data_IF_382554830563
#
_entry.id   IF_382554830563
#
_cell.length_a   1.000
_cell.length_b   1.000
_cell.length_c   1.000
_cell.angle_alpha   90.00
_cell.angle_beta   90.00
_cell.angle_gamma   90.00
#
_symmetry.space_group_name_H-M   'P 1'
#
loop_
_entity.id
_entity.type
_entity.pdbx_description
1 polymer ?
#
# COMPACT_ATOMS: atom_id res chain seq x y z
N UNK A 1 34.13 -16.39 42.44
CA UNK A 1 34.85 -15.92 42.57
C UNK A 1 35.90 -15.96 41.66
N UNK A 2 35.78 -16.86 40.63
CA UNK A 2 36.61 -17.34 39.69
C UNK A 2 36.99 -16.82 38.07
N UNK A 3 36.21 -16.40 37.98
CA UNK A 3 35.61 -15.48 36.80
C UNK A 3 36.23 -14.52 36.54
N UNK A 4 36.33 -13.53 37.68
CA UNK A 4 36.85 -12.07 37.76
C UNK A 4 38.43 -11.98 36.97
N UNK A 5 39.07 -12.58 37.64
CA UNK A 5 41.16 -13.11 36.96
C UNK A 5 40.75 -12.94 35.48
N UNK A 6 39.94 -13.15 34.35
CA UNK A 6 40.13 -12.97 33.16
C UNK A 6 40.07 -12.08 32.80
N UNK A 7 39.11 -11.00 33.35
CA UNK A 7 39.25 -9.57 33.15
C UNK A 7 39.69 -8.57 32.88
N UNK A 8 40.79 -8.01 31.55
CA UNK A 8 41.74 -7.20 31.54
C UNK A 8 41.65 -6.03 31.70
N UNK A 9 40.67 -5.40 31.73
CA UNK A 9 40.33 -3.68 32.30
C UNK A 9 40.10 -3.53 33.60
N UNK A 10 40.43 -2.58 34.17
CA UNK A 10 40.11 -2.57 35.80
C UNK A 10 38.36 -1.58 35.95
N UNK A 11 37.94 -1.44 34.61
CA UNK A 11 36.78 -1.11 34.71
C UNK A 11 35.80 -2.21 34.50
N UNK A 12 36.16 -3.28 34.03
CA UNK A 12 35.40 -4.27 33.83
C UNK A 12 35.52 -5.48 35.44
N UNK A 13 36.27 -5.27 36.04
CA UNK A 13 36.46 -5.64 37.20
C UNK A 13 35.83 -4.87 38.29
N UNK A 14 35.48 -4.04 38.15
CA UNK A 14 34.59 -3.24 39.08
C UNK A 14 33.25 -3.66 38.49
N UNK A 15 32.66 -3.38 37.68
CA UNK A 15 31.32 -3.44 36.78
C UNK A 15 30.95 -5.22 37.22
N UNK A 16 31.74 -6.11 37.03
CA UNK A 16 31.48 -7.79 37.59
C UNK A 16 31.59 -7.53 39.41
N UNK A 17 32.42 -7.14 39.68
CA UNK A 17 32.42 -7.33 41.16
C UNK A 17 31.16 -6.37 42.26
N UNK A 18 30.83 -5.29 41.40
CA UNK A 18 29.80 -4.63 41.76
C UNK A 18 28.18 -4.97 41.45
N UNK A 19 28.31 -6.00 39.97
CA UNK A 19 27.29 -6.10 39.83
C UNK A 19 26.38 -7.11 40.36
N UNK A 20 26.92 -7.81 40.75
CA UNK A 20 26.31 -8.84 41.82
C UNK A 20 25.80 -8.40 42.87
N UNK A 21 26.53 -7.78 43.85
CA UNK A 21 26.04 -7.03 44.95
C UNK A 21 24.75 -6.01 44.49
N UNK A 22 25.07 -5.31 43.86
CA UNK A 22 23.80 -4.42 43.39
C UNK A 22 22.53 -5.55 42.72
N UNK A 23 22.83 -6.37 41.81
CA UNK A 23 21.68 -7.09 41.82
C UNK A 23 21.43 -7.85 42.79
N UNK A 24 21.76 -8.37 43.95
CA UNK A 24 21.66 -8.90 44.59
C UNK A 24 20.67 -7.83 45.91
N UNK A 25 21.01 -6.34 46.04
CA UNK A 25 20.27 -5.65 46.29
C UNK A 25 19.42 -4.88 46.00
N UNK A 26 19.07 -5.07 44.53
CA UNK A 26 17.72 -4.48 43.61
C UNK A 26 16.72 -6.02 43.60
N UNK A 27 17.24 -7.31 43.70
CA UNK A 27 16.47 -8.36 44.24
C UNK A 27 16.04 -8.30 45.26
N UNK A 28 16.49 -7.96 46.44
CA UNK A 28 16.23 -7.77 47.92
C UNK A 28 15.37 -6.73 47.81
N UNK A 29 15.04 -5.13 47.05
CA UNK A 29 14.16 -4.05 46.79
C UNK A 29 13.25 -4.72 46.37
N UNK A 30 13.31 -5.83 45.36
CA UNK A 30 11.71 -6.34 44.26
C UNK A 30 10.88 -7.39 45.23
N UNK A 31 11.05 -7.78 46.35
CA UNK A 31 10.79 -8.32 47.27
C UNK A 31 9.13 -8.51 47.95
N UNK A 32 8.52 -6.99 47.06
CA UNK A 32 7.35 -6.91 47.27
C UNK A 32 6.32 -6.31 45.58
N UNK A 33 7.22 -6.79 44.69
CA UNK A 33 6.70 -6.08 43.52
C UNK A 33 6.04 -7.16 42.85
N UNK A 34 4.69 -7.47 42.76
CA UNK A 34 4.25 -8.74 42.01
C UNK A 34 4.57 -8.65 40.60
N UNK A 35 5.40 -9.48 40.02
CA UNK A 35 5.78 -9.90 38.27
C UNK A 35 4.42 -9.48 37.79
N UNK A 36 3.86 -9.14 38.01
CA UNK A 36 2.30 -8.55 36.82
C UNK A 36 3.05 -6.98 36.50
N UNK A 37 3.56 -6.33 37.59
CA UNK A 37 4.42 -4.78 37.25
C UNK A 37 5.08 -5.11 35.72
N UNK A 38 5.93 -5.66 35.74
CA UNK A 38 6.98 -5.88 34.22
C UNK A 38 6.28 -6.07 33.44
N UNK A 39 5.17 -6.52 33.57
CA UNK A 39 3.99 -6.45 32.18
C UNK A 39 3.33 -5.46 31.75
N UNK A 40 3.64 -4.16 32.84
CA UNK A 40 3.20 -2.71 32.13
C UNK A 40 4.31 -2.24 31.24
N UNK A 41 5.24 -1.90 31.22
CA UNK A 41 5.88 -1.83 30.12
C UNK A 41 5.64 -2.44 28.83
N UNK A 42 5.68 -3.75 28.99
CA UNK A 42 5.53 -5.00 27.99
C UNK A 42 4.19 -4.59 27.30
N UNK A 43 3.28 -4.31 28.08
CA UNK A 43 1.88 -3.86 27.65
C UNK A 43 1.87 -2.64 27.25
N UNK A 44 2.55 -1.32 27.37
CA UNK A 44 2.85 -0.12 26.16
C UNK A 44 3.75 -0.27 25.57
N UNK A 45 4.57 -1.23 25.53
CA UNK A 45 5.18 -1.08 23.91
C UNK A 45 4.16 -2.15 23.33
N UNK A 46 3.28 -2.83 23.80
CA UNK A 46 2.50 -3.53 22.86
C UNK A 46 1.59 -2.81 22.15
N UNK A 47 1.09 -2.14 22.62
CA UNK A 47 0.10 -1.02 22.75
C UNK A 47 0.60 0.29 21.84
N UNK A 48 2.11 0.74 21.69
CA UNK A 48 2.66 1.92 21.14
C UNK A 48 3.09 1.15 19.73
N UNK A 49 3.16 -0.47 19.81
CA UNK A 49 3.60 -0.83 18.56
C UNK A 49 2.26 -2.20 17.97
N UNK A 50 1.41 -1.79 17.80
CA UNK A 50 0.84 -2.71 17.33
C UNK A 50 1.48 -3.44 16.86
N UNK A 51 1.01 -5.29 16.98
CA UNK A 51 1.64 -6.44 15.62
C UNK A 51 1.08 -5.90 14.47
N UNK A 52 0.48 -5.28 13.92
CA UNK A 52 -0.14 -4.90 12.63
C UNK A 52 0.66 -3.82 12.13
N UNK A 53 1.39 -3.10 12.88
CA UNK A 53 2.68 -1.98 12.13
C UNK A 53 3.75 -2.40 11.88
N UNK A 54 3.95 -3.66 12.02
CA UNK A 54 4.99 -4.31 12.20
C UNK A 54 5.34 -4.52 10.55
N UNK A 55 3.94 -4.93 9.61
CA UNK A 55 4.31 -4.77 8.43
C UNK A 55 4.27 -3.63 7.61
N UNK A 56 3.90 -2.46 8.47
CA UNK A 56 3.88 -1.23 8.12
C UNK A 56 5.68 -0.76 7.06
N UNK A 57 5.76 -1.22 5.88
CA UNK A 57 7.23 -0.79 5.33
C UNK A 57 6.99 1.11 5.29
N UNK A 58 8.20 1.52 5.35
CA UNK A 58 8.58 2.59 5.10
C UNK A 58 7.78 3.38 4.18
N UNK A 59 7.06 4.52 4.94
CA UNK A 59 6.28 5.13 3.81
C UNK A 59 6.86 6.00 2.76
N UNK A 60 6.69 5.30 1.71
CA UNK A 60 7.24 6.00 0.04
C UNK A 60 6.30 6.75 -0.37
N UNK A 61 6.22 8.14 -0.31
CA UNK A 61 5.48 8.99 -0.79
C UNK A 61 5.20 9.03 -2.43
N UNK A 62 4.47 9.59 -2.92
CA UNK A 62 4.15 9.20 -4.65
C UNK A 62 5.12 10.81 -4.52
N UNK A 63 5.99 11.17 -5.48
CA UNK A 63 6.34 12.06 -5.96
C UNK A 63 5.52 13.24 -6.60
N UNK A 64 5.83 14.54 -6.12
CA UNK A 64 4.64 15.67 -6.43
C UNK A 64 4.76 16.02 -8.35
N UNK A 65 5.50 15.35 -9.13
CA UNK A 65 5.51 15.19 -10.46
C UNK A 65 5.12 14.01 -11.28
N UNK A 66 5.15 12.83 -10.15
CA UNK A 66 5.38 11.03 -10.26
C UNK A 66 4.36 11.17 -11.70
N UNK A 67 2.98 11.76 -11.82
CA UNK A 67 2.04 11.53 -12.34
C UNK A 67 2.00 12.42 -13.47
N UNK A 68 2.83 13.03 -13.74
CA UNK A 68 3.04 14.42 -15.08
C UNK A 68 2.70 13.94 -16.16
N UNK A 69 1.54 14.22 -17.25
CA UNK A 69 1.62 13.31 -18.46
C UNK A 69 0.53 12.55 -18.78
N UNK A 70 -0.12 12.03 -17.12
CA UNK A 70 -1.22 11.14 -17.53
C UNK A 70 -2.42 11.77 -18.13
N UNK A 71 -2.50 13.08 -18.19
CA UNK A 71 -3.67 13.49 -19.11
C UNK A 71 -3.30 13.73 -20.43
N UNK A 72 -2.20 13.41 -20.92
CA UNK A 72 -2.00 13.56 -22.41
C UNK A 72 -2.07 11.70 -22.60
N UNK A 73 -2.20 11.13 -21.69
CA UNK A 73 -3.07 9.27 -22.12
C UNK A 73 -4.05 9.06 -21.39
N UNK A 74 -4.96 9.66 -20.78
CA UNK A 74 -5.77 9.23 -20.31
C UNK A 74 -6.56 10.75 -20.51
N UNK A 75 -8.51 10.48 -21.36
CA UNK A 75 -8.90 11.64 -21.36
C UNK A 75 -10.26 11.34 -20.61
N UNK A 76 -9.89 11.75 -19.53
CA UNK A 76 -11.08 12.42 -18.12
C UNK A 76 -12.56 12.89 -18.52
N UNK A 77 -13.36 12.82 -18.59
CA UNK A 77 -14.53 13.86 -18.56
C UNK A 77 -14.24 14.27 -17.14
N UNK A 78 -15.05 16.34 -17.96
CA UNK A 78 -15.21 16.99 -16.53
C UNK A 78 -15.48 16.70 -15.54
N UNK A 79 -15.00 16.53 -14.18
CA UNK A 79 -15.37 15.67 -13.06
C UNK A 79 -15.54 15.00 -12.69
N UNK A 80 -14.34 14.19 -13.15
CA UNK A 80 -14.17 12.82 -13.22
C UNK A 80 -13.96 12.21 -11.92
N UNK A 81 -14.46 11.52 -11.53
CA UNK A 81 -14.35 10.67 -9.86
C UNK A 81 -13.02 10.07 -10.09
N UNK A 82 -11.93 10.27 -9.18
CA UNK A 82 -10.69 9.63 -9.35
C UNK A 82 -10.58 9.21 -7.63
N UNK A 83 -10.66 8.20 -7.74
CA UNK A 83 -10.03 7.31 -6.26
C UNK A 83 -8.11 7.10 -6.31
N UNK A 84 -7.62 7.65 -5.57
CA UNK A 84 -6.30 7.18 -4.52
C UNK A 84 -7.11 6.27 -3.48
N UNK A 85 -6.86 4.85 -3.97
CA UNK A 85 -6.57 3.88 -3.19
C UNK A 85 -5.82 3.16 -2.01
N UNK A 86 -5.40 3.76 -0.89
CA UNK A 86 -4.48 3.77 0.15
C UNK A 86 -3.56 5.15 0.25
N UNK A 87 -4.26 6.01 0.01
CA UNK A 87 -3.88 7.71 -0.30
C UNK A 87 -2.99 7.84 1.13
N UNK A 88 -2.58 7.11 2.04
CA UNK A 88 -1.53 7.25 3.04
C UNK A 88 -1.85 8.97 3.67
N UNK A 89 -0.50 10.14 3.25
CA UNK A 89 -0.62 11.10 3.62
C UNK A 89 -1.57 12.22 2.53
N UNK A 90 -1.34 11.74 1.38
CA UNK A 90 -2.01 12.49 0.00
C UNK A 90 -1.33 13.01 -0.73
N UNK A 91 -0.18 12.06 -0.46
CA UNK A 91 0.64 12.63 -1.98
C UNK A 91 0.41 12.23 -3.30
N UNK A 92 -0.22 11.40 -3.05
CA UNK A 92 -0.69 10.79 -4.52
C UNK A 92 -2.23 11.47 -4.98
N UNK A 93 -2.85 11.78 -3.98
CA UNK A 93 -3.65 13.00 -4.32
C UNK A 93 -3.68 14.33 -4.60
N UNK A 94 -2.35 14.62 -4.16
CA UNK A 94 -1.62 16.06 -4.59
C UNK A 94 -0.81 16.18 -6.25
N UNK A 95 -0.65 14.75 -6.45
CA UNK A 95 -0.11 14.45 -7.90
C UNK A 95 -1.24 14.38 -8.93
N UNK A 96 -1.91 13.61 -8.23
CA UNK A 96 -3.63 13.57 -9.11
C UNK A 96 -4.22 15.13 -9.62
N UNK A 97 -4.10 15.69 -8.36
CA UNK A 97 -4.64 17.10 -8.60
C UNK A 97 -4.03 18.17 -9.22
N UNK A 98 -2.63 17.67 -9.44
CA UNK A 98 -1.77 18.67 -10.50
C UNK A 98 -2.15 18.36 -11.88
N UNK A 99 -2.90 17.02 -12.37
CA UNK A 99 -2.68 16.43 -13.53
C UNK A 99 -4.46 16.93 -13.58
N UNK A 100 -4.95 16.74 -12.70
CA UNK A 100 -6.87 17.03 -13.24
C UNK A 100 -7.14 17.85 -12.16
N UNK A 101 -6.89 19.00 -12.28
CA UNK A 101 -7.40 20.38 -11.34
C UNK A 101 -8.99 20.53 -11.46
N UNK A 102 -9.96 19.46 -11.68
CA UNK A 102 -11.02 19.99 -12.06
C UNK A 102 -11.75 17.98 -11.69
N UNK A 103 -11.18 17.16 -11.38
CA UNK A 103 -11.86 16.01 -10.79
C UNK A 103 -12.09 15.96 -9.23
N UNK A 104 -12.90 15.32 -9.38
CA UNK A 104 -13.72 14.62 -7.89
C UNK A 104 -13.14 13.82 -7.19
N UNK A 105 -12.02 14.37 -6.85
CA UNK A 105 -10.62 13.38 -6.19
C UNK A 105 -11.06 12.95 -4.59
N UNK A 106 -11.21 11.85 -4.67
CA UNK A 106 -11.60 10.82 -3.49
C UNK A 106 -10.11 10.03 -2.56
N UNK A 107 -9.76 9.96 -1.64
CA UNK A 107 -8.51 8.98 -0.87
C UNK A 107 -9.42 7.85 0.22
N UNK A 108 -8.75 6.63 0.10
CA UNK A 108 -9.06 5.63 1.27
C UNK A 108 -7.77 5.47 1.59
N UNK A 109 -8.25 5.49 3.13
CA UNK A 109 -6.95 5.55 4.14
C UNK A 109 -7.59 4.88 5.54
N UNK A 110 -6.68 3.81 5.53
CA UNK A 110 -7.18 2.63 6.81
C UNK A 110 -6.38 3.51 8.09
N UNK A 111 -5.85 3.84 8.36
CA UNK A 111 -5.62 4.59 9.58
C UNK A 111 -5.89 6.04 9.53
N UNK A 112 -6.64 6.17 10.95
CA UNK A 112 -6.97 7.17 11.32
C UNK A 112 -5.99 8.36 11.81
N UNK A 113 -5.53 8.35 11.78
CA UNK A 113 -4.27 9.72 12.23
C UNK A 113 -3.27 10.05 10.24
N UNK A 114 -3.27 9.29 9.99
CA UNK A 114 -2.58 9.61 8.52
C UNK A 114 -4.14 9.87 7.72
N UNK A 115 -5.21 9.62 7.83
CA UNK A 115 -6.46 10.23 7.10
C UNK A 115 -6.83 11.38 6.99
N UNK A 116 -6.65 11.71 8.63
CA UNK A 116 -6.64 13.03 9.25
C UNK A 116 -5.37 14.19 8.65
N UNK A 117 -4.02 13.66 8.70
CA UNK A 117 -3.05 14.51 8.22
C UNK A 117 -3.31 14.88 6.87
N UNK A 118 -3.93 13.46 5.95
CA UNK A 118 -4.35 14.00 4.57
C UNK A 118 -5.28 14.53 4.24
N UNK A 119 -6.46 14.78 5.12
CA UNK A 119 -7.53 15.70 4.74
C UNK A 119 -7.25 16.97 4.99
N UNK A 120 -6.01 17.45 6.27
CA UNK A 120 -5.42 18.55 6.33
C UNK A 120 -4.79 19.18 5.26
N UNK A 121 -3.73 18.40 4.63
CA UNK A 121 -3.17 18.36 3.32
C UNK A 121 -3.50 18.48 2.06
N UNK A 122 -5.10 18.15 1.83
CA UNK A 122 -5.91 17.55 0.71
C UNK A 122 -7.11 18.18 1.04
N UNK A 123 -7.59 19.68 1.38
CA UNK A 123 -8.78 20.04 2.40
C UNK A 123 -9.74 19.79 0.88
N UNK A 124 -9.32 19.87 -0.43
CA UNK A 124 -10.22 19.59 -1.85
C UNK A 124 -10.72 18.37 -2.24
N UNK A 125 -10.09 17.17 -1.42
CA UNK A 125 -10.26 16.18 -1.49
C UNK A 125 -11.18 15.05 -0.29
N UNK A 126 -12.12 14.76 -1.09
CA UNK A 126 -13.12 14.02 -0.19
C UNK A 126 -12.02 12.21 0.30
N UNK A 127 -11.35 12.70 1.76
CA UNK A 127 -10.75 11.38 2.25
C UNK A 127 -11.30 10.44 3.21
N UNK A 128 -11.53 9.40 2.89
CA UNK A 128 -12.39 8.19 4.20
C UNK A 128 -11.63 7.76 4.66
N UNK A 129 -12.12 7.07 6.22
CA UNK A 129 -11.18 6.15 6.60
C UNK A 129 -11.82 4.98 6.21
N UNK A 130 -10.84 4.26 6.02
CA UNK A 130 -11.65 2.67 5.67
C UNK A 130 -10.51 1.62 4.71
N UNK A 131 -10.70 0.48 4.44
CA UNK A 131 -10.46 -0.31 3.88
C UNK A 131 -10.45 -0.25 2.38
N UNK A 132 -9.40 -0.26 1.80
CA UNK A 132 -9.51 0.52 -0.10
C UNK A 132 -9.83 -0.57 -0.39
N UNK A 133 -9.80 -2.29 0.20
CA UNK A 133 -10.19 -3.62 -1.19
C UNK A 133 -11.90 -3.71 -0.49
N UNK A 134 -12.08 -3.62 0.88
CA UNK A 134 -13.85 -3.17 1.07
C UNK A 134 -14.81 -2.13 0.14
N UNK A 135 -13.99 -1.02 -0.30
CA UNK A 135 -14.48 -0.08 -0.79
C UNK A 135 -14.97 -0.63 -2.28
N UNK A 136 -16.03 -0.18 -2.63
CA UNK A 136 -16.16 -0.79 -4.34
C UNK A 136 -15.75 0.61 -5.16
N UNK A 137 -15.10 0.15 -6.47
CA UNK A 137 -14.97 1.05 -7.20
C UNK A 137 -15.14 0.86 -8.50
N UNK A 138 -16.84 0.21 -8.37
CA UNK A 138 -16.97 0.49 -9.80
C UNK A 138 -18.04 1.87 -9.93
N UNK A 139 -18.00 2.94 -8.97
CA UNK A 139 -18.37 4.03 -9.51
C UNK A 139 -16.90 5.44 -9.51
N UNK A 140 -15.83 4.97 -9.84
CA UNK A 140 -15.03 5.55 -9.84
C UNK A 140 -14.67 5.77 -11.61
N UNK A 141 -14.32 6.84 -12.34
CA UNK A 141 -13.37 6.81 -13.55
C UNK A 141 -12.11 6.71 -13.26
N UNK A 142 -11.20 6.58 -12.30
CA UNK A 142 -10.21 6.08 -12.28
C UNK A 142 -10.03 5.94 -11.14
N UNK A 143 -8.41 4.57 -11.01
CA UNK A 143 -8.42 4.51 -9.78
C UNK A 143 -6.99 4.53 -9.71
N UNK A 144 -6.05 4.99 -9.06
CA UNK A 144 -4.92 5.17 -8.73
C UNK A 144 -4.39 4.32 -7.67
N UNK A 145 -3.28 3.47 -7.95
CA UNK A 145 -2.52 2.63 -6.90
C UNK A 145 -1.17 3.01 -6.18
N UNK A 146 -0.92 2.85 -5.50
CA UNK A 146 0.76 2.66 -5.24
C UNK A 146 0.55 1.85 -4.48
N UNK A 147 0.69 0.52 -4.41
CA UNK A 147 0.96 -0.73 -3.22
C UNK A 147 2.01 -0.97 -3.82
N UNK A 148 2.04 -2.50 -2.90
CA UNK A 148 2.91 -3.89 -3.18
C UNK A 148 2.70 -4.66 -3.99
N UNK A 149 4.06 -5.25 -4.55
CA UNK A 149 3.79 -6.05 -5.68
C UNK A 149 2.76 -7.32 -5.28
N UNK A 150 2.79 -7.71 -4.24
CA UNK A 150 2.29 -9.25 -3.67
C UNK A 150 0.64 -8.85 -3.73
N UNK A 151 0.17 -7.17 -3.24
CA UNK A 151 -1.06 -7.07 -3.91
C UNK A 151 -1.32 -6.91 -5.07
N UNK A 152 -0.72 -6.72 -5.69
CA UNK A 152 -1.39 -6.60 -7.45
C UNK A 152 -1.99 -7.89 -8.42
N UNK A 153 -2.02 -8.71 -7.54
CA UNK A 153 -3.05 -10.11 -8.46
C UNK A 153 -4.50 -9.49 -7.61
N UNK A 154 -4.60 -9.41 -6.70
CA UNK A 154 -6.13 -8.98 -5.84
C UNK A 154 -6.70 -7.33 -6.90
N UNK A 155 -5.31 -7.10 -6.82
CA UNK A 155 -5.89 -5.50 -7.51
C UNK A 155 -6.74 -5.77 -8.86
N UNK A 156 -5.90 -6.70 -10.01
CA UNK A 156 -6.23 -6.87 -11.00
C UNK A 156 -7.53 -7.25 -10.74
N UNK A 157 -8.15 -8.38 -10.04
CA UNK A 157 -9.13 -8.98 -10.19
C UNK A 157 -10.24 -8.63 -9.39
N UNK A 158 -10.44 -6.93 -8.42
CA UNK A 158 -10.97 -6.50 -8.31
C UNK A 158 -11.27 -4.94 -9.39
N UNK A 159 -10.36 -4.54 -9.88
CA UNK A 159 -10.29 -3.74 -10.95
C UNK A 159 -11.57 -4.79 -12.24
N UNK A 160 -10.95 -5.93 -12.63
CA UNK A 160 -12.19 -6.61 -13.45
C UNK A 160 -13.21 -6.81 -13.16
N UNK A 161 -13.34 -7.40 -11.64
CA UNK A 161 -14.92 -6.81 -10.95
C UNK A 161 -15.85 -6.20 -10.94
N UNK A 162 -15.26 -4.95 -10.14
CA UNK A 162 -16.15 -3.84 -10.23
C UNK A 162 -15.76 -2.58 -10.85
N UNK A 163 -14.54 -2.52 -11.36
CA UNK A 163 -14.54 -1.07 -12.44
C UNK A 163 -15.75 -1.29 -13.77
N UNK A 164 -16.00 0.04 -14.32
CA UNK A 164 -16.56 -0.30 -15.35
C UNK A 164 -15.91 -0.26 -16.49
N UNK A 165 -16.41 -0.86 -17.87
CA UNK A 165 -15.78 -0.46 -19.04
C UNK A 165 -15.81 0.39 -19.40
N UNK A 166 -14.42 1.25 -19.67
CA UNK A 166 -14.21 2.68 -20.10
C UNK A 166 -13.12 3.59 -19.27
N UNK A 167 -13.64 3.15 -17.62
CA UNK A 167 -12.31 3.26 -16.56
C UNK A 167 -11.33 3.36 -16.87
N UNK A 168 -10.54 3.45 -15.64
CA UNK A 168 -9.04 3.53 -15.88
C UNK A 168 -8.58 3.19 -14.63
N UNK A 169 -7.67 1.93 -14.54
CA UNK A 169 -6.43 2.04 -13.53
C UNK A 169 -5.10 2.30 -13.74
N UNK A 170 -4.59 2.75 -12.78
CA UNK A 170 -3.22 3.71 -12.86
C UNK A 170 -2.59 3.07 -11.52
N UNK A 171 -1.25 2.45 -12.06
CA UNK A 171 -0.59 1.94 -10.82
C UNK A 171 0.88 2.29 -10.96
N UNK A 172 1.50 2.96 -9.70
CA UNK A 172 2.81 3.28 -9.85
C UNK A 172 3.38 2.63 -9.43
N UNK A 173 4.54 2.56 -10.31
CA UNK A 173 6.10 1.36 -10.40
C UNK A 173 6.06 -0.12 -10.48
N UNK A 174 4.47 -0.45 -9.97
CA UNK A 174 4.32 -2.11 -9.99
C UNK A 174 3.47 -2.30 -11.13
N UNK A 175 3.91 -3.26 -11.53
CA UNK A 175 2.68 -3.39 -12.99
C UNK A 175 1.82 -4.53 -12.72
N UNK A 176 0.39 -4.46 -12.96
CA UNK A 176 -0.85 -5.05 -12.58
C UNK A 176 -0.79 -6.50 -13.61
N UNK A 177 -0.18 -7.42 -13.42
CA UNK A 177 0.13 -8.35 -14.52
C UNK A 177 -1.40 -9.60 -14.29
N UNK A 178 -1.86 -9.50 -15.58
CA UNK A 178 -3.03 -9.90 -15.88
C UNK A 178 -4.71 -8.86 -16.49
N UNK A 179 -3.68 -7.46 -16.77
CA UNK A 179 -4.23 -6.31 -17.52
C UNK A 179 -3.07 -6.01 -18.64
N UNK A 180 -3.87 -5.81 -19.75
CA UNK A 180 -2.98 -5.16 -21.13
C UNK A 180 -2.25 -4.08 -20.56
N UNK A 181 -1.47 -3.52 -20.63
CA UNK A 181 -1.03 -2.32 -20.63
C UNK A 181 -1.80 -1.28 -21.70
N UNK A 182 -2.27 -0.15 -21.36
CA UNK A 182 -2.68 0.59 -22.65
C UNK A 182 -1.46 1.63 -22.86
N UNK A 183 -0.48 2.23 -21.50
CA UNK A 183 0.34 2.94 -21.95
C UNK A 183 1.08 2.55 -20.30
N UNK A 184 2.44 3.03 -21.29
CA UNK A 184 3.47 3.17 -19.72
C UNK A 184 3.88 4.54 -19.48
N UNK A 185 4.01 5.42 -18.96
CA UNK A 185 4.85 6.61 -18.49
C UNK A 185 6.27 6.53 -17.65
N UNK A 186 7.18 6.78 -18.35
CA UNK A 186 8.43 6.92 -17.51
C UNK A 186 9.19 8.10 -17.89
N UNK A 187 9.03 8.82 -17.20
CA UNK A 187 10.08 9.92 -16.99
C UNK A 187 11.95 10.06 -16.56
N UNK A 188 13.08 10.19 -17.09
CA UNK A 188 13.96 10.10 -16.34
C UNK A 188 14.24 10.03 -15.28
N UNK A 189 14.67 9.56 -14.19
CA UNK A 189 14.95 9.20 -12.95
C UNK A 189 13.62 9.31 -12.21
N UNK A 190 12.61 8.79 -12.65
CA UNK A 190 10.99 8.44 -11.76
C UNK A 190 10.79 7.22 -11.78
N UNK A 191 9.92 6.78 -11.15
CA UNK A 191 9.20 5.13 -11.13
C UNK A 191 8.48 5.25 -12.27
N UNK A 192 8.27 3.87 -12.93
CA UNK A 192 7.35 4.21 -14.32
C UNK A 192 5.59 3.77 -13.85
N UNK A 193 5.06 4.76 -14.16
CA UNK A 193 3.61 4.27 -14.20
C UNK A 193 3.10 3.54 -15.03
N UNK A 194 2.19 3.03 -14.94
CA UNK A 194 1.28 1.55 -15.66
C UNK A 194 0.06 2.05 -15.95
N UNK A 195 -0.92 2.49 -16.66
CA UNK A 195 -2.12 2.36 -17.52
C UNK A 195 -2.69 1.69 -17.75
N UNK A 196 -3.81 1.56 -17.51
CA UNK A 196 -4.77 0.83 -18.05
C UNK A 196 -5.89 0.65 -18.54
N UNK A 197 -6.83 0.61 -19.71
CA UNK A 197 -7.87 0.94 -19.69
C UNK A 197 -8.88 -0.77 -19.31
N UNK A 198 -10.12 -0.24 -18.80
CA UNK A 198 -11.05 -1.19 -18.31
C UNK A 198 -12.30 -1.51 -19.42
N UNK A 199 -11.51 -2.71 -19.88
CA UNK A 199 -12.22 -2.93 -21.60
C UNK A 199 -13.39 -4.06 -21.34
N UNK A 200 -14.79 -4.38 -21.91
CA UNK A 200 -15.34 -5.22 -22.03
C UNK A 200 -14.72 -6.55 -22.28
N UNK A 201 -14.63 -7.32 -21.15
CA UNK A 201 -14.74 -8.99 -21.62
C UNK A 201 -15.60 -9.18 -22.55
N UNK A 202 -15.23 -9.57 -23.93
CA UNK A 202 -16.10 -10.49 -24.74
C UNK A 202 -15.91 -11.26 -24.23
N UNK A 203 -17.07 -11.87 -24.67
CA UNK A 203 -17.34 -13.43 -24.20
C UNK A 203 -16.87 -14.13 -25.44
N UNK A 204 -15.66 -15.12 -25.08
CA UNK A 204 -14.78 -15.90 -26.72
C UNK A 204 -16.29 -16.55 -27.20
N UNK A 205 -16.08 -15.73 -28.50
CA UNK A 205 -16.57 -16.50 -29.98
C UNK A 205 -16.10 -17.64 -29.72
N UNK A 206 -16.40 -19.10 -29.16
CA UNK A 206 -16.45 -20.31 -29.33
C UNK A 206 -16.57 -20.83 -30.84
N UNK A 207 -15.25 -20.68 -31.58
CA UNK A 207 -14.68 -21.19 -32.72
C UNK A 207 -14.89 -22.97 -32.57
N UNK A 208 -15.98 -23.57 -31.96
CA UNK A 208 -15.89 -24.59 -32.64
C UNK A 208 -15.50 -25.06 -34.02
N UNK A 209 -14.84 -26.10 -34.19
CA UNK A 209 -14.07 -26.76 -35.35
C UNK A 209 -15.45 -27.07 -36.39
N UNK A 210 -15.36 -25.92 -37.01
CA UNK A 210 -15.89 -26.22 -38.81
C UNK A 210 -15.46 -27.60 -39.04
N UNK A 211 -16.23 -29.01 -38.72
CA UNK A 211 -16.23 -30.30 -39.10
C UNK A 211 -15.89 -30.05 -40.99
N UNK A 212 -14.98 -30.07 -41.13
CA UNK A 212 -14.62 -30.40 -43.19
C UNK A 212 -15.69 -31.97 -43.46
N UNK A 213 -17.12 -31.86 -43.45
CA UNK A 213 -17.66 -33.10 -44.15
C UNK A 213 -17.20 -32.85 -45.89
N UNK A 214 -15.97 -34.21 -46.35
CA UNK A 214 -15.57 -34.02 -47.10
C UNK A 214 -16.09 -35.35 -48.34
N UNK A 215 -17.40 -35.01 -48.50
CA UNK A 215 -18.01 -36.53 -49.07
C UNK A 215 -17.91 -36.12 -50.77
N UNK A 216 -17.30 -37.03 -50.69
CA UNK A 216 -16.95 -37.35 -52.20
C UNK A 216 -17.65 -37.47 -53.15
N UNK A 217 -17.56 -37.25 -54.56
CA UNK A 217 -18.71 -38.07 -55.65
C UNK A 217 -18.59 -39.28 -56.00
N UNK A 218 -19.27 -39.84 -56.82
CA UNK A 218 -19.87 -39.00 -58.40
C UNK A 218 -21.45 -39.37 -59.13
N UNK A 219 -21.53 -38.56 -59.78
CA UNK A 219 -21.99 -39.24 -61.19
C UNK A 219 -23.17 -38.30 -62.01
#
# INVERSE_FOLDING_TARGET
MGLALLATSRWRRLMIAAGFPLSFALSGLASGWSAVWWLLPLVLLAVAYPVRAWSDAPLFPTGTTALDGLDELIDLPAGARVLDAGCGLGHGLQALRRVWPTAGLEGTEWSRPWRLIAALRCPWARIRQGDMWAQSWAHHDLVYLFQRPESMPRAVEKAQREMRPGSWLVSLEFEAKGLRPHARLQQPGQRPVWIYAIRETRPGTGHGPRDHDSSVDPS
#
